data_IF_466144586252
#
_entry.id   IF_466144586252
#
_cell.length_a   1.000
_cell.length_b   1.000
_cell.length_c   1.000
_cell.angle_alpha   90.00
_cell.angle_beta   90.00
_cell.angle_gamma   90.00
#
_symmetry.space_group_name_H-M   'P 1'
#
loop_
_entity.id
_entity.type
_entity.pdbx_description
1 polymer ?
#
# COMPACT_ATOMS: atom_id res chain seq x y z
N UNK A 1 12.81 -7.59 3.01
CA UNK A 1 11.19 -7.64 2.28
C UNK A 1 11.01 -8.19 3.63
N UNK A 2 10.26 -7.93 4.77
CA UNK A 2 9.31 -8.38 5.28
C UNK A 2 7.88 -9.34 5.10
N UNK A 3 7.47 -10.29 5.85
CA UNK A 3 6.37 -10.96 5.23
C UNK A 3 5.40 -10.40 4.95
N UNK A 4 4.94 -9.17 5.74
CA UNK A 4 3.73 -8.88 4.87
C UNK A 4 4.10 -7.85 3.98
N UNK A 5 4.98 -7.54 3.14
CA UNK A 5 5.10 -7.32 1.95
C UNK A 5 5.73 -8.39 1.18
N UNK A 6 6.34 -9.49 1.45
CA UNK A 6 6.14 -10.93 0.88
C UNK A 6 4.78 -10.93 0.37
N UNK A 7 3.62 -11.07 1.30
CA UNK A 7 2.08 -11.42 0.78
C UNK A 7 1.87 -10.16 0.19
N UNK A 8 1.80 -9.19 -0.11
CA UNK A 8 1.37 -8.32 -0.68
C UNK A 8 1.85 -8.75 -2.03
N UNK A 9 2.78 -8.95 -2.80
CA UNK A 9 3.65 -9.26 -3.78
C UNK A 9 3.01 -10.80 -3.97
N UNK A 10 2.63 -11.86 -3.00
CA UNK A 10 2.04 -13.25 -3.81
C UNK A 10 0.33 -12.62 -4.21
N UNK A 11 -0.22 -11.58 -3.47
CA UNK A 11 -1.36 -11.14 -3.56
C UNK A 11 -1.90 -10.40 -5.24
N UNK A 12 -0.28 -9.61 -5.07
CA UNK A 12 -0.02 -9.25 -7.11
C UNK A 12 -0.96 -7.66 -7.07
N UNK A 13 -2.73 -7.47 -6.55
CA UNK A 13 -3.72 -6.52 -7.05
C UNK A 13 -3.83 -6.28 -5.78
N UNK A 14 -3.76 -4.93 -5.36
CA UNK A 14 -4.77 -4.36 -3.67
C UNK A 14 -5.28 -3.13 -3.82
N UNK A 15 -7.03 -3.34 -3.85
CA UNK A 15 -7.83 -2.67 -4.28
C UNK A 15 -7.73 -1.31 -3.44
N UNK A 16 -8.03 0.13 -3.54
CA UNK A 16 -7.71 1.00 -3.08
C UNK A 16 -8.62 1.08 -2.69
N UNK A 17 -9.49 1.64 -1.28
CA UNK A 17 -11.10 1.56 -1.74
C UNK A 17 -11.02 2.91 0.09
N UNK A 18 -11.95 3.74 -0.34
CA UNK A 18 -12.93 5.26 0.20
C UNK A 18 -13.63 4.37 0.92
N UNK A 19 -13.73 4.12 2.30
CA UNK A 19 -15.01 3.84 3.03
C UNK A 19 -15.73 5.04 3.92
N UNK A 20 -16.72 5.64 3.17
CA UNK A 20 -17.73 6.19 4.17
C UNK A 20 -18.25 6.12 5.15
N UNK A 21 -18.70 4.52 5.28
CA UNK A 21 -19.74 4.48 6.39
C UNK A 21 -18.99 3.53 6.81
N UNK A 22 -19.30 2.84 8.11
CA UNK A 22 -18.65 1.64 8.55
C UNK A 22 -19.56 0.61 7.99
N UNK A 23 -20.65 0.77 7.91
CA UNK A 23 -21.52 0.09 7.65
C UNK A 23 -21.34 -0.65 6.17
N UNK A 24 -20.69 -0.22 5.26
CA UNK A 24 -19.77 -0.36 4.00
C UNK A 24 -18.60 -1.55 3.67
N UNK A 25 -18.42 -1.54 5.19
CA UNK A 25 -16.76 -2.35 5.18
C UNK A 25 -17.06 -3.52 5.34
N UNK A 26 -18.05 -4.38 6.12
CA UNK A 26 -18.05 -5.48 5.62
C UNK A 26 -18.44 -6.51 4.27
N UNK A 27 -19.89 -5.85 3.98
CA UNK A 27 -20.41 -5.91 2.62
C UNK A 27 -19.22 -5.88 1.62
N UNK A 28 -18.24 -5.57 1.37
CA UNK A 28 -17.01 -5.25 0.89
C UNK A 28 -15.81 -6.22 0.76
N UNK A 29 -16.05 -6.27 2.36
CA UNK A 29 -14.88 -7.65 2.38
C UNK A 29 -15.63 -8.95 2.19
N UNK A 30 -16.66 -9.07 2.57
CA UNK A 30 -17.43 -10.04 1.87
C UNK A 30 -17.31 -10.48 0.34
N UNK A 31 -17.36 -9.85 -0.46
CA UNK A 31 -17.22 -9.27 -1.92
C UNK A 31 -15.94 -9.30 -2.15
N UNK A 32 -14.71 -9.05 -1.92
CA UNK A 32 -13.59 -9.35 -2.25
C UNK A 32 -13.07 -10.42 -1.81
N UNK A 33 -13.22 -11.58 -0.68
CA UNK A 33 -13.40 -12.68 -0.91
C UNK A 33 -13.94 -13.31 -1.60
N UNK A 34 -14.91 -13.41 -1.62
CA UNK A 34 -16.06 -14.35 -2.48
C UNK A 34 -15.23 -14.26 -4.15
N UNK A 35 -14.66 -12.93 -4.12
CA UNK A 35 -13.87 -12.54 -5.85
C UNK A 35 -12.37 -13.37 -5.97
N UNK A 36 -12.31 -14.01 -4.33
CA UNK A 36 -10.84 -14.51 -4.42
C UNK A 36 -9.73 -13.31 -4.33
N UNK A 37 -10.12 -12.47 -3.98
CA UNK A 37 -9.30 -11.26 -3.54
C UNK A 37 -8.84 -10.87 -2.09
N UNK A 38 -8.83 -11.67 -1.26
CA UNK A 38 -8.43 -11.37 0.03
C UNK A 38 -7.57 -10.01 0.78
N UNK A 39 -7.78 -8.97 -0.19
CA UNK A 39 -6.84 -7.76 0.83
C UNK A 39 -7.48 -6.50 0.33
N UNK A 40 -7.13 -5.54 1.23
CA UNK A 40 -7.79 -4.42 0.34
C UNK A 40 -6.69 -3.03 1.57
N UNK A 41 -6.51 -1.51 0.89
CA UNK A 41 -6.00 -1.20 1.40
C UNK A 41 -6.94 0.10 2.00
N UNK A 42 -7.27 0.28 3.22
CA UNK A 42 -8.35 0.71 3.64
C UNK A 42 -8.06 2.32 3.70
N UNK A 43 -8.07 3.37 2.99
CA UNK A 43 -7.55 4.69 3.61
C UNK A 43 -8.10 5.48 4.44
N UNK A 44 -7.16 6.04 5.08
CA UNK A 44 -7.71 6.93 6.27
C UNK A 44 -7.67 8.65 5.50
N UNK A 45 -8.82 8.79 4.64
CA UNK A 45 -9.29 9.86 3.62
C UNK A 45 -10.94 10.14 4.80
N UNK A 46 -11.00 9.14 5.20
CA UNK A 46 -12.58 9.76 5.85
C UNK A 46 -12.34 8.94 7.01
N UNK A 47 -13.38 9.61 8.38
CA UNK A 47 -13.08 9.48 9.65
C UNK A 47 -13.88 7.86 9.95
N UNK A 48 -14.44 7.36 8.91
CA UNK A 48 -14.64 5.69 8.99
C UNK A 48 -13.91 4.83 8.69
N UNK A 49 -12.67 5.22 8.55
CA UNK A 49 -11.67 4.42 8.38
C UNK A 49 -11.43 3.30 9.04
N UNK A 50 -11.16 3.75 10.73
CA UNK A 50 -10.33 3.32 11.44
C UNK A 50 -11.03 2.16 11.91
N UNK A 51 -12.43 2.40 12.04
CA UNK A 51 -13.94 1.35 12.50
C UNK A 51 -13.46 0.57 11.15
N UNK A 52 -13.87 0.84 10.09
CA UNK A 52 -14.12 -0.14 8.74
C UNK A 52 -12.97 -1.12 8.91
N UNK A 53 -11.37 -0.98 9.19
CA UNK A 53 -10.51 -1.63 9.49
C UNK A 53 -10.88 -2.85 10.84
N UNK A 54 -11.34 -2.27 11.47
CA UNK A 54 -11.44 -2.84 12.94
C UNK A 54 -12.93 -3.68 12.65
N UNK A 55 -13.63 -3.35 11.78
CA UNK A 55 -14.71 -4.39 11.74
C UNK A 55 -14.42 -5.40 10.93
N UNK A 56 -13.54 -5.31 9.81
CA UNK A 56 -13.27 -6.17 8.51
C UNK A 56 -12.02 -7.09 9.06
N UNK A 57 -11.58 -6.81 9.93
CA UNK A 57 -10.27 -7.61 10.58
C UNK A 57 -10.62 -8.52 11.53
N UNK A 58 -11.57 -7.77 12.61
CA UNK A 58 -12.41 -8.92 13.60
C UNK A 58 -13.54 -9.97 12.80
N UNK A 59 -13.88 -9.81 11.95
CA UNK A 59 -14.94 -11.03 11.23
C UNK A 59 -14.07 -11.66 10.12
N UNK A 60 -13.30 -11.16 9.41
CA UNK A 60 -12.39 -11.44 8.24
C UNK A 60 -10.73 -11.71 8.94
N UNK A 61 -10.85 -12.93 9.88
CA UNK A 61 -8.81 -12.73 9.74
C UNK A 61 -8.40 -13.27 9.17
N UNK A 62 -8.82 -13.92 7.70
CA UNK A 62 -8.17 -14.37 6.35
C UNK A 62 -7.84 -12.87 5.61
N UNK A 63 -8.45 -11.75 5.99
CA UNK A 63 -8.19 -11.08 4.61
C UNK A 63 -7.09 -10.01 5.46
N UNK A 64 -6.08 -9.91 4.32
CA UNK A 64 -4.82 -9.01 4.53
C UNK A 64 -5.46 -7.72 4.22
N UNK A 65 -5.29 -6.80 5.52
CA UNK A 65 -5.95 -5.32 5.55
C UNK A 65 -4.64 -4.74 5.33
N UNK A 66 -4.47 -3.53 4.56
CA UNK A 66 -3.96 -1.76 4.61
C UNK A 66 -4.16 -1.12 5.09
N UNK A 67 -3.37 -0.60 5.62
CA UNK A 67 -4.02 1.44 5.93
C UNK A 67 -3.39 2.20 5.17
N UNK A 68 -4.30 2.66 3.95
CA UNK A 68 -3.69 3.36 3.09
C UNK A 68 -3.64 5.04 3.82
N UNK A 69 -3.50 5.79 2.38
CA UNK A 69 -3.04 7.59 3.20
C UNK A 69 -3.18 7.81 4.62
N UNK A 70 -2.44 7.14 5.44
CA UNK A 70 -1.92 7.42 6.44
C UNK A 70 -0.50 8.10 6.58
N UNK A 71 -0.57 9.70 7.50
CA UNK A 71 -0.18 10.55 7.31
C UNK A 71 0.56 11.40 8.35
N UNK A 72 0.42 10.69 9.47
CA UNK A 72 0.83 11.13 11.18
C UNK A 72 0.98 9.38 12.10
N UNK A 73 1.99 9.72 12.80
CA UNK A 73 2.03 8.65 13.61
C UNK A 73 1.14 8.62 14.68
N UNK A 74 0.02 9.40 15.20
CA UNK A 74 -1.22 9.13 15.52
C UNK A 74 -2.07 7.95 14.78
N UNK A 75 -1.96 8.02 13.01
CA UNK A 75 -3.16 7.43 12.06
C UNK A 75 -2.19 6.39 12.63
N UNK A 76 -1.40 5.83 12.35
CA UNK A 76 -0.28 4.60 12.23
C UNK A 76 -0.33 3.50 13.89
N UNK A 77 -0.57 4.07 15.10
CA UNK A 77 -1.37 3.48 16.03
C UNK A 77 -2.87 3.72 16.04
N UNK A 78 -3.76 4.01 15.31
CA UNK A 78 -4.92 3.74 15.21
C UNK A 78 -5.26 2.64 14.34
N UNK A 79 -4.24 2.74 13.07
CA UNK A 79 -4.41 1.25 11.81
C UNK A 79 -4.15 0.30 12.68
N UNK A 80 -3.14 0.60 13.24
CA UNK A 80 -2.21 -0.80 13.89
C UNK A 80 -3.28 -1.69 14.62
N UNK A 81 -3.49 -0.67 15.63
CA UNK A 81 -4.69 -1.08 16.91
C UNK A 81 -5.82 -2.00 15.91
N UNK A 82 -6.12 -1.16 14.88
CA UNK A 82 -7.42 -1.25 14.45
C UNK A 82 -7.36 -2.77 13.76
N UNK A 83 -6.03 -3.36 13.79
CA UNK A 83 -5.66 -4.36 12.41
C UNK A 83 -5.36 -4.35 11.52
N UNK A 84 -4.85 -3.44 10.81
CA UNK A 84 -4.22 -2.76 9.95
C UNK A 84 -2.50 -4.00 10.15
N UNK A 85 -2.13 -4.95 8.49
CA UNK A 85 -1.16 -5.14 8.55
C UNK A 85 -0.23 -4.98 8.04
N UNK A 86 -0.16 -3.74 7.46
CA UNK A 86 0.94 -2.50 7.09
C UNK A 86 0.38 -1.42 6.85
N UNK A 87 1.51 -0.20 6.81
CA UNK A 87 1.03 0.96 6.74
C UNK A 87 1.70 1.40 4.89
N UNK A 88 0.93 2.62 4.58
CA UNK A 88 1.01 3.30 3.17
C UNK A 88 0.67 4.64 3.05
N UNK A 89 1.67 5.42 3.06
CA UNK A 89 1.41 6.84 2.61
C UNK A 89 1.54 6.85 1.20
N UNK A 90 1.22 8.54 0.86
CA UNK A 90 1.13 8.82 -0.80
C UNK A 90 2.43 9.36 -0.54
N UNK A 91 3.27 10.11 -0.14
CA UNK A 91 4.87 10.46 0.05
C UNK A 91 5.32 10.39 0.94
N UNK A 92 6.50 10.26 0.88
CA UNK A 92 7.61 9.73 1.98
C UNK A 92 7.56 11.33 3.36
N UNK A 93 7.56 10.87 4.31
CA UNK A 93 7.20 11.07 5.91
C UNK A 93 8.43 10.39 6.62
N UNK A 94 9.77 11.49 6.89
CA UNK A 94 10.83 9.99 7.71
C UNK A 94 10.21 9.97 8.91
N UNK A 95 9.78 10.75 9.95
CA UNK A 95 9.20 10.84 11.40
C UNK A 95 8.21 9.39 11.09
N UNK A 96 7.04 9.12 9.98
CA UNK A 96 6.05 8.20 9.71
C UNK A 96 7.18 6.62 9.59
N UNK A 97 7.84 7.15 9.13
CA UNK A 97 8.88 5.54 8.21
C UNK A 97 9.45 5.02 9.46
N UNK A 98 10.51 6.25 10.35
CA UNK A 98 10.99 5.86 11.21
C UNK A 98 9.89 5.36 12.62
N UNK A 99 9.52 5.83 12.88
CA UNK A 99 8.38 4.77 13.57
C UNK A 99 7.50 3.85 13.30
N UNK A 100 7.29 3.75 12.11
CA UNK A 100 7.11 2.10 12.11
C UNK A 100 8.18 1.15 11.52
N UNK A 101 9.24 1.82 11.67
CA UNK A 101 10.82 0.99 11.48
C UNK A 101 10.81 0.49 12.68
N UNK A 102 10.93 1.23 13.69
CA UNK A 102 11.42 1.38 15.64
C UNK A 102 10.14 0.39 16.33
N UNK A 103 9.03 0.15 15.19
CA UNK A 103 7.86 -0.46 15.81
C UNK A 103 7.81 -2.09 15.28
N UNK A 104 8.32 -1.84 14.71
CA UNK A 104 8.58 -3.23 13.27
C UNK A 104 6.96 -3.15 13.07
N UNK A 105 6.58 -2.01 12.36
CA UNK A 105 5.34 -1.87 11.45
C UNK A 105 5.72 -2.08 10.08
N UNK A 106 5.30 -2.94 9.23
CA UNK A 106 5.46 -2.74 7.90
C UNK A 106 5.19 -1.80 6.98
N UNK A 107 5.81 -0.98 6.40
CA UNK A 107 5.62 0.21 6.10
C UNK A 107 5.67 0.32 4.20
N UNK A 108 5.57 1.23 3.56
CA UNK A 108 5.38 1.00 2.01
C UNK A 108 4.56 2.92 2.21
N UNK A 109 6.21 3.35 2.02
CA UNK A 109 5.85 4.69 1.60
C UNK A 109 5.57 5.46 -0.18
N UNK A 110 5.12 6.24 0.10
CA UNK A 110 5.10 6.99 -1.12
C UNK A 110 6.84 7.92 -1.74
N UNK A 111 6.54 7.39 -3.28
CA UNK A 111 7.56 8.18 -3.61
C UNK A 111 7.35 8.67 -5.14
N UNK A 112 8.00 9.47 -5.76
CA UNK A 112 7.89 9.88 -7.04
C UNK A 112 9.21 10.14 -7.99
N UNK A 113 10.28 10.74 -7.12
CA UNK A 113 11.66 11.17 -7.70
C UNK A 113 12.59 10.37 -7.16
N UNK A 114 13.82 10.34 -7.72
CA UNK A 114 15.29 9.71 -7.01
C UNK A 114 15.73 9.64 -5.89
N UNK A 115 15.38 11.41 -5.60
CA UNK A 115 15.99 11.86 -3.97
C UNK A 115 14.79 11.11 -2.99
N UNK A 116 13.87 11.44 -3.03
CA UNK A 116 12.83 9.84 -2.44
C UNK A 116 12.99 8.93 -2.09
N UNK A 117 13.61 8.21 -3.15
CA UNK A 117 13.95 6.95 -3.13
C UNK A 117 15.26 6.76 -2.73
N UNK A 118 16.55 7.47 -2.67
CA UNK A 118 17.28 7.67 -1.88
C UNK A 118 17.33 7.64 -0.23
N UNK A 119 16.29 8.62 0.00
CA UNK A 119 15.66 8.67 1.28
C UNK A 119 15.48 6.87 1.92
N UNK A 120 14.28 6.31 1.04
CA UNK A 120 13.73 5.13 1.56
C UNK A 120 15.08 4.13 1.36
N UNK A 121 16.05 4.44 0.73
CA UNK A 121 17.22 3.35 0.82
C UNK A 121 18.09 3.61 2.33
N UNK A 122 18.12 5.18 2.70
CA UNK A 122 18.76 5.26 3.63
C UNK A 122 18.15 5.02 4.90
N UNK A 123 16.24 4.64 5.15
CA UNK A 123 16.20 3.74 5.83
C UNK A 123 15.70 2.47 5.54
N UNK A 124 16.23 1.84 4.87
CA UNK A 124 16.63 0.41 4.86
C UNK A 124 15.71 -0.34 4.42
N UNK A 125 14.55 0.74 3.23
CA UNK A 125 13.40 0.14 2.95
C UNK A 125 13.80 -0.63 1.42
N UNK A 126 13.54 -1.30 0.69
CA UNK A 126 13.42 -2.30 -0.40
C UNK A 126 11.73 -2.10 -1.06
N UNK A 127 10.67 -1.71 -0.55
CA UNK A 127 10.13 -1.63 -1.64
C UNK A 127 8.87 -0.09 -1.24
N UNK A 128 8.50 0.35 -2.16
CA UNK A 128 8.20 1.94 -2.49
C UNK A 128 6.83 2.07 -2.97
N UNK A 129 6.19 2.81 -2.34
CA UNK A 129 4.87 2.57 -3.61
C UNK A 129 4.98 4.36 -4.32
N UNK A 130 4.93 4.01 -5.72
CA UNK A 130 5.18 5.06 -6.90
C UNK A 130 3.73 5.56 -6.92
N UNK A 131 3.49 7.07 -6.68
CA UNK A 131 2.41 7.75 -6.59
C UNK A 131 2.58 9.12 -6.85
N UNK A 132 1.49 9.87 -7.86
CA UNK A 132 0.32 9.11 -8.45
C UNK A 132 1.27 8.43 -10.18
N UNK A 133 1.27 7.09 -9.87
CA UNK A 133 1.99 6.24 -11.11
C UNK A 133 1.74 6.52 -12.15
N UNK A 134 0.74 6.67 -13.21
CA UNK A 134 0.26 7.36 -14.88
C UNK A 134 0.56 8.83 -15.06
N UNK A 135 0.04 9.64 -14.12
CA UNK A 135 0.52 10.46 -13.75
C UNK A 135 2.18 11.28 -13.80
N UNK A 136 2.63 10.32 -13.00
CA UNK A 136 4.14 10.66 -13.17
C UNK A 136 5.01 9.70 -14.10
N UNK A 137 4.67 9.67 -15.04
CA UNK A 137 5.09 8.75 -15.86
C UNK A 137 4.98 7.12 -15.84
N UNK A 138 4.33 6.59 -15.13
CA UNK A 138 3.86 5.71 -15.47
C UNK A 138 5.11 4.28 -15.26
N UNK A 139 4.68 2.71 -15.66
CA UNK A 139 5.70 2.14 -16.30
C UNK A 139 7.20 2.46 -16.54
N UNK A 140 7.10 3.69 -17.25
CA UNK A 140 8.60 4.05 -18.16
C UNK A 140 9.09 4.90 -17.17
N UNK A 141 8.51 5.38 -16.32
CA UNK A 141 9.44 6.27 -15.30
C UNK A 141 9.91 5.09 -14.13
N UNK A 142 9.18 4.37 -14.01
CA UNK A 142 9.53 3.36 -12.89
C UNK A 142 10.58 2.34 -13.55
N UNK A 143 10.73 2.20 -14.84
CA UNK A 143 11.87 1.49 -15.40
C UNK A 143 13.30 2.11 -15.37
N UNK A 144 13.23 3.77 -15.54
CA UNK A 144 14.12 4.45 -15.87
C UNK A 144 14.78 4.69 -14.56
N UNK A 145 14.05 4.71 -12.77
CA UNK A 145 14.78 4.75 -11.95
C UNK A 145 15.11 3.60 -11.34
N UNK A 146 14.43 2.42 -11.65
CA UNK A 146 14.97 0.89 -10.97
C UNK A 146 16.67 0.85 -11.77
N UNK A 147 16.88 1.22 -12.73
CA UNK A 147 18.08 1.29 -13.70
C UNK A 147 19.54 1.10 -12.66
N UNK A 148 19.40 2.61 -11.70
CA UNK A 148 20.26 2.84 -10.98
C UNK A 148 20.18 1.76 -9.39
N UNK A 149 18.63 1.60 -9.46
CA UNK A 149 18.83 1.00 -7.78
C UNK A 149 18.06 0.04 -8.00
N UNK A 150 18.84 -0.71 -8.26
CA UNK A 150 18.28 -2.41 -8.79
C UNK A 150 18.16 -3.13 -7.94
N UNK A 151 17.89 -2.78 -6.59
CA UNK A 151 17.27 -3.67 -5.08
C UNK A 151 16.24 -3.44 -4.87
N UNK A 152 15.50 -2.07 -5.39
CA UNK A 152 14.13 -2.18 -5.37
C UNK A 152 13.34 -2.36 -5.93
N UNK A 153 11.99 -2.36 -5.27
CA UNK A 153 10.92 -3.06 -5.92
C UNK A 153 9.70 -1.65 -5.62
N UNK A 154 8.65 -1.72 -6.50
CA UNK A 154 7.76 -0.77 -6.44
C UNK A 154 6.23 -1.15 -6.28
N UNK A 155 5.67 -0.27 -5.73
CA UNK A 155 3.77 -0.50 -5.79
C UNK A 155 3.34 0.70 -6.17
N UNK A 156 3.64 0.98 -8.01
CA UNK A 156 2.52 1.59 -8.12
C UNK A 156 1.23 1.72 -7.97
N UNK A 157 0.80 3.13 -7.67
CA UNK A 157 -0.99 3.31 -7.38
C UNK A 157 -1.34 4.52 -8.44
N UNK A 158 -2.55 4.64 -8.13
CA UNK A 158 -2.93 6.19 -9.26
C UNK A 158 -2.74 5.49 -10.93
N UNK A 159 -3.95 5.47 -11.41
CA UNK A 159 -4.16 5.53 -12.70
C UNK A 159 -4.13 4.06 -13.20
N UNK A 160 -3.90 2.49 -12.47
CA UNK A 160 -3.93 1.66 -12.60
C UNK A 160 -4.96 0.97 -12.72
N UNK A 161 -5.57 0.13 -13.83
CA UNK A 161 -6.59 -0.72 -14.41
C UNK A 161 -6.43 -1.83 -15.20
N UNK A 162 -8.07 -2.24 -15.43
CA UNK A 162 -7.53 -3.79 -15.84
C UNK A 162 -6.86 -3.90 -17.64
N UNK A 163 -6.64 -2.41 -17.66
CA UNK A 163 -6.41 -2.26 -19.54
C UNK A 163 -4.67 -2.30 -19.25
N UNK A 164 -4.70 -1.60 -18.24
CA UNK A 164 -2.61 -1.39 -18.57
C UNK A 164 -2.03 -2.50 -16.92
N UNK A 165 -2.95 -2.94 -16.08
CA UNK A 165 -2.24 -3.81 -15.05
C UNK A 165 -1.33 -4.87 -15.38
N UNK A 166 -1.64 -5.80 -16.56
CA UNK A 166 -0.69 -6.65 -16.79
C UNK A 166 0.40 -6.39 -17.21
N UNK A 167 0.52 -5.13 -18.09
CA UNK A 167 2.12 -4.20 -18.49
C UNK A 167 2.61 -4.15 -17.36
N UNK A 168 2.02 -3.59 -15.96
CA UNK A 168 2.67 -3.25 -14.66
C UNK A 168 3.47 -4.66 -13.94
N UNK A 169 2.44 -5.88 -13.76
CA UNK A 169 2.75 -7.09 -13.18
C UNK A 169 3.70 -8.13 -14.00
N UNK A 170 3.83 -7.64 -15.21
CA UNK A 170 4.84 -8.94 -15.71
C UNK A 170 6.36 -7.90 -15.84
N UNK A 171 6.49 -6.90 -14.97
CA UNK A 171 7.51 -5.90 -14.76
C UNK A 171 8.50 -6.70 -13.40
N UNK A 172 9.74 -7.20 -13.61
CA UNK A 172 10.10 -7.42 -12.68
C UNK A 172 9.90 -6.99 -10.95
N UNK A 173 10.28 -5.05 -11.77
CA UNK A 173 9.92 -4.61 -10.69
C UNK A 173 9.01 -4.29 -9.84
N UNK A 174 8.35 -4.85 -10.48
CA UNK A 174 6.68 -4.40 -9.38
C UNK A 174 6.20 -5.50 -8.50
N UNK A 175 6.15 -4.95 -7.24
CA UNK A 175 5.79 -6.18 -6.29
C UNK A 175 4.15 -6.31 -6.14
N UNK A 176 3.63 -5.24 -6.55
CA UNK A 176 1.84 -5.54 -6.40
C UNK A 176 1.49 -3.96 -7.15
N UNK A 177 0.29 -4.22 -7.47
CA UNK A 177 -0.47 -2.64 -8.23
C UNK A 177 -1.71 -2.31 -7.05
N UNK A 178 -1.19 -1.14 -6.59
CA UNK A 178 -2.88 -0.63 -6.14
C UNK A 178 -3.47 -0.15 -7.38
N UNK A 179 -5.14 -0.53 -7.31
CA UNK A 179 -5.96 0.24 -7.79
C UNK A 179 -7.03 0.71 -7.00
N UNK A 180 -7.86 1.24 -7.85
CA UNK A 180 -9.61 1.95 -7.43
C UNK A 180 -10.39 2.38 -8.41
#
# INVERSE_FOLDING_TARGET
MNDALLQIGKIGIIPVVVLNKVSDAEPLAKALMNGGLPCAEVTFRTDAAEESIKAITKKYSDMFVIAGTVLSIEQVDRAIGAGAKAIVSPGFNPKVVEYCLKNNYPVCPGIMTPSELEMALGFGLDVVKFFPAENAGGLKMIKAMSAPYTMMKFMPTGGINSVNVREYLACDKILACGGS
#
